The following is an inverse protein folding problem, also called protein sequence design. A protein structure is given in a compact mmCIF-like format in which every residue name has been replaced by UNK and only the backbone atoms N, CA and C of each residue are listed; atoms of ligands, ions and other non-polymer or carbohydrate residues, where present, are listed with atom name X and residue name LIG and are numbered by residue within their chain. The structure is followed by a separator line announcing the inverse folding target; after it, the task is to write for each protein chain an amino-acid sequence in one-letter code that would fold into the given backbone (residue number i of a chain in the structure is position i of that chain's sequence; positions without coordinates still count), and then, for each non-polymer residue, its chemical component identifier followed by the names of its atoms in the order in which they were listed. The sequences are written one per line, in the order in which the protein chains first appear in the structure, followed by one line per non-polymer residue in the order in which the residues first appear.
data_IF_253292326833
#
_entry.id   IF_253292326833
#
_cell.length_a   1.000
_cell.length_b   1.000
_cell.length_c   1.000
_cell.angle_alpha   90.00
_cell.angle_beta   90.00
_cell.angle_gamma   90.00
#
_symmetry.space_group_name_H-M   'P 1'
#
loop_
_entity.id
_entity.type
_entity.pdbx_description
1 polymer ?
#
# COMPACT_ATOMS: atom_id res chain seq x y z
N UNK A 1 16.59 -6.76 -12.67
CA UNK A 1 15.97 -7.41 -10.99
C UNK A 1 15.78 -6.60 -10.31
N UNK A 2 15.12 -6.04 -9.80
CA UNK A 2 15.02 -5.23 -8.38
C UNK A 2 15.14 -6.07 -7.31
N UNK A 3 16.08 -5.40 -6.33
CA UNK A 3 16.38 -6.11 -5.11
C UNK A 3 15.20 -6.48 -4.32
N UNK A 4 14.85 -8.27 -3.51
CA UNK A 4 13.77 -8.14 -3.05
C UNK A 4 13.69 -7.04 -1.73
N UNK A 5 12.52 -6.58 -1.35
CA UNK A 5 12.10 -5.32 -0.30
C UNK A 5 12.14 -6.24 0.99
N UNK A 6 12.01 -5.75 2.39
CA UNK A 6 11.68 -6.24 3.26
C UNK A 6 9.80 -6.21 3.60
N UNK A 7 9.52 -5.39 2.72
CA UNK A 7 7.42 -6.23 2.80
C UNK A 7 7.36 -6.65 2.02
N UNK A 8 8.20 -6.94 1.15
CA UNK A 8 7.37 -7.86 -0.48
C UNK A 8 7.12 -8.80 -0.03
N UNK A 9 7.15 -9.49 1.22
CA UNK A 9 6.13 -11.16 1.52
C UNK A 9 4.60 -10.45 1.90
N UNK A 10 4.52 -9.34 2.38
CA UNK A 10 3.20 -9.23 2.60
C UNK A 10 2.39 -8.59 1.93
N UNK A 11 2.92 -7.80 0.55
CA UNK A 11 2.47 -6.73 -0.66
C UNK A 11 2.29 -8.09 -1.11
N UNK A 12 3.13 -9.48 -1.76
CA UNK A 12 2.59 -10.54 -2.23
C UNK A 12 1.52 -11.42 -1.96
N UNK A 13 1.76 -11.46 -0.26
CA UNK A 13 0.59 -12.03 0.26
C UNK A 13 -1.03 -11.48 -0.40
N UNK A 14 -0.91 -10.09 0.10
CA UNK A 14 -2.27 -9.13 -0.36
C UNK A 14 -2.77 -9.26 -1.98
N UNK A 15 -1.56 -9.39 -3.13
CA UNK A 15 -1.61 -9.34 -4.62
C UNK A 15 -2.34 -10.94 -4.62
N UNK A 16 -1.30 -11.51 -4.07
CA UNK A 16 -2.25 -13.27 -4.23
C UNK A 16 -3.43 -13.35 -3.95
N UNK A 17 -4.00 -12.49 -2.78
CA UNK A 17 -4.88 -12.68 -2.13
C UNK A 17 -6.19 -12.16 -3.20
N UNK A 18 -5.67 -10.74 -3.95
CA UNK A 18 -6.49 -10.35 -4.69
C UNK A 18 -6.70 -10.81 -6.21
N UNK A 19 -5.67 -11.74 -6.84
CA UNK A 19 -5.82 -12.07 -7.97
C UNK A 19 -6.59 -13.33 -7.50
N UNK A 20 -6.45 -14.27 -6.38
CA UNK A 20 -7.55 -15.04 -6.19
C UNK A 20 -8.75 -15.02 -6.17
N UNK A 21 -9.09 -13.80 -5.67
CA UNK A 21 -10.70 -13.08 -5.68
C UNK A 21 -10.89 -12.16 -7.42
N UNK A 22 -9.88 -12.75 -8.16
CA UNK A 22 -10.43 -11.69 -9.66
C UNK A 22 -10.23 -10.59 -9.62
N UNK A 23 -9.35 -9.73 -8.84
CA UNK A 23 -9.31 -8.70 -8.41
C UNK A 23 -7.66 -8.14 -8.85
N UNK A 24 -7.39 -8.82 -9.53
CA UNK A 24 -5.69 -8.18 -9.88
C UNK A 24 -5.46 -6.88 -10.37
N UNK A 25 -4.58 -5.93 -9.29
CA UNK A 25 -4.45 -4.69 -9.78
C UNK A 25 -3.69 -5.26 -11.29
N UNK A 26 -4.25 -3.69 -12.04
CA UNK A 26 -3.69 -3.93 -13.79
C UNK A 26 -2.51 -3.62 -13.31
N UNK A 27 -1.69 -2.51 -12.57
CA UNK A 27 -0.17 -2.42 -12.42
C UNK A 27 -0.07 -1.91 -11.12
N UNK A 28 1.15 -2.62 -10.33
CA UNK A 28 1.78 -2.67 -9.20
C UNK A 28 3.36 -2.57 -8.95
N UNK A 29 3.91 -1.98 -8.20
CA UNK A 29 5.22 -1.93 -7.34
C UNK A 29 5.28 -1.68 -5.78
N UNK A 30 6.57 -2.16 -5.72
CA UNK A 30 7.45 -1.76 -4.74
C UNK A 30 8.08 -0.94 -4.54
N UNK A 31 8.52 0.11 -3.69
CA UNK A 31 9.79 0.88 -4.04
C UNK A 31 10.48 1.38 -2.39
N UNK A 32 12.04 1.15 -2.32
CA UNK A 32 12.54 1.90 -1.27
C UNK A 32 13.82 3.30 -1.54
N UNK A 33 12.60 4.01 -2.80
CA UNK A 33 13.28 5.34 -3.38
C UNK A 33 12.57 6.49 -2.41
N UNK A 34 11.59 6.27 -2.14
CA UNK A 34 10.89 7.64 -2.06
C UNK A 34 11.36 8.25 -0.46
N UNK A 35 11.62 9.50 -0.33
CA UNK A 35 11.97 9.62 1.19
C UNK A 35 11.08 9.82 1.91
N UNK A 36 11.09 9.57 3.61
CA UNK A 36 10.39 9.65 4.47
C UNK A 36 9.75 11.01 4.57
N UNK A 37 8.34 10.87 4.38
CA UNK A 37 7.77 12.30 4.74
C UNK A 37 7.37 12.31 6.14
N UNK A 38 7.06 11.05 7.42
CA UNK A 38 6.61 11.31 8.38
C UNK A 38 7.65 11.69 9.52
N UNK A 39 9.07 11.64 8.55
CA UNK A 39 9.93 12.26 9.68
C UNK A 39 9.67 13.66 10.13
N UNK A 40 10.05 13.74 11.17
CA UNK A 40 10.49 15.15 11.88
C UNK A 40 12.34 15.12 12.71
N UNK A 41 12.99 14.79 12.51
CA UNK A 41 14.06 14.78 13.15
C UNK A 41 15.13 15.26 12.42
N UNK A 42 16.18 14.86 12.68
CA UNK A 42 17.71 15.27 11.97
C UNK A 42 17.97 14.53 10.36
N UNK A 43 17.17 13.24 10.21
CA UNK A 43 17.18 12.56 8.96
C UNK A 43 15.99 13.07 8.03
N UNK A 44 14.97 13.84 8.55
CA UNK A 44 14.26 14.48 7.43
C UNK A 44 14.66 14.99 5.59
N UNK A 45 13.78 14.36 5.22
CA UNK A 45 14.45 14.39 3.60
C UNK A 45 15.95 13.53 3.33
N UNK A 46 16.30 13.23 4.17
CA UNK A 46 17.77 11.97 3.77
C UNK A 46 17.12 10.71 4.02
N UNK A 47 16.24 10.19 5.15
CA UNK A 47 15.64 8.52 4.84
C UNK A 47 14.92 7.81 4.09
N UNK A 48 15.14 7.20 3.13
CA UNK A 48 13.81 6.62 2.38
C UNK A 48 13.10 5.86 3.32
N UNK A 49 11.78 5.62 2.85
CA UNK A 49 10.34 5.00 3.37
C UNK A 49 10.14 3.65 2.15
N UNK A 50 9.78 2.45 2.72
CA UNK A 50 8.87 1.82 2.05
C UNK A 50 7.93 1.90 1.59
N UNK A 51 7.84 1.76 0.51
CA UNK A 51 6.29 1.55 -0.04
C UNK A 51 6.18 1.03 -1.20
N UNK A 52 4.26 0.41 -1.49
CA UNK A 52 3.55 -0.31 -2.00
C UNK A 52 2.82 0.43 -2.92
N UNK A 53 2.77 0.55 -4.27
CA UNK A 53 1.16 0.88 -5.26
C UNK A 53 0.71 -0.12 -6.04
N UNK A 54 -0.55 -0.20 -5.57
CA UNK A 54 -1.24 -1.09 -6.26
C UNK A 54 -2.32 -0.16 -7.20
N UNK A 55 -2.89 -0.32 -8.50
CA UNK A 55 -3.33 0.56 -9.56
C UNK A 55 -4.73 -0.64 -10.07
N UNK A 56 -5.78 -0.27 -10.14
CA UNK A 56 -6.61 -0.65 -10.85
C UNK A 56 -6.94 0.50 -11.94
N UNK A 57 -7.23 0.67 -13.10
CA UNK A 57 -7.29 1.55 -14.19
C UNK A 57 -8.56 1.41 -14.53
N UNK A 58 -9.51 2.49 -15.28
CA UNK A 58 -10.51 2.30 -16.40
C UNK A 58 -10.90 1.07 -17.31
N UNK A 59 -9.84 0.11 -17.88
CA UNK A 59 -9.97 -0.61 -18.07
C UNK A 59 -10.13 -2.40 -17.42
N UNK A 60 -10.15 -2.21 -15.94
CA UNK A 60 -10.45 -3.01 -15.73
C UNK A 60 -11.78 -3.87 -15.19
N UNK A 61 -12.34 -4.67 -15.14
CA UNK A 61 -13.57 -5.56 -15.72
C UNK A 61 -14.61 -5.11 -14.27
N UNK A 62 -14.17 -5.17 -13.13
CA UNK A 62 -14.94 -4.81 -11.71
C UNK A 62 -14.95 -3.03 -11.13
N UNK A 63 -14.41 -2.19 -11.93
CA UNK A 63 -14.04 -1.20 -11.71
C UNK A 63 -15.39 -0.38 -11.92
N UNK A 64 -15.96 0.14 -11.34
CA UNK A 64 -17.08 1.13 -11.69
C UNK A 64 -16.55 2.33 -12.12
N UNK A 65 -16.52 2.71 -13.45
CA UNK A 65 -16.48 3.59 -14.24
C UNK A 65 -17.28 4.74 -14.16
N UNK A 66 -18.57 4.92 -13.29
CA UNK A 66 -19.21 5.72 -13.14
C UNK A 66 -19.16 6.30 -11.95
N UNK A 67 -18.21 5.84 -11.29
CA UNK A 67 -18.12 6.06 -9.90
C UNK A 67 -16.62 6.85 -9.80
N UNK A 68 -15.39 5.83 -10.65
CA UNK A 68 -14.25 6.08 -10.80
C UNK A 68 -13.43 6.25 -12.17
N UNK A 69 -14.18 6.97 -13.02
CA UNK A 69 -14.02 7.05 -14.64
C UNK A 69 -12.40 6.51 -15.25
N UNK A 70 -11.22 6.57 -14.04
CA UNK A 70 -9.46 6.98 -14.37
C UNK A 70 -9.12 5.71 -13.30
N UNK A 71 -9.90 5.44 -12.44
CA UNK A 71 -9.52 4.25 -11.93
C UNK A 71 -9.62 4.55 -9.98
N UNK A 72 -8.36 3.64 -9.39
CA UNK A 72 -8.21 3.95 -8.10
C UNK A 72 -6.62 3.81 -7.87
N UNK A 73 -6.16 4.20 -6.86
CA UNK A 73 -4.73 3.57 -6.14
C UNK A 73 -4.83 3.81 -4.80
N UNK A 74 -4.08 2.17 -4.66
CA UNK A 74 -4.29 1.59 -3.05
C UNK A 74 -2.48 1.90 -2.85
N UNK A 75 -1.97 2.40 -1.93
CA UNK A 75 -1.10 2.59 -1.23
C UNK A 75 -0.67 2.05 -0.11
N UNK A 76 0.63 1.56 0.32
CA UNK A 76 1.12 0.91 1.53
C UNK A 76 2.35 1.37 1.86
N UNK A 77 2.39 2.03 2.79
CA UNK A 77 3.61 2.45 3.31
C UNK A 77 4.14 2.32 4.73
N UNK A 78 5.93 2.79 5.16
CA UNK A 78 6.30 2.58 6.24
C UNK A 78 6.43 3.83 6.61
N UNK A 79 6.58 4.26 7.47
CA UNK A 79 6.24 4.04 9.11
C UNK A 79 5.11 4.26 9.25
N UNK A 80 3.95 4.67 8.65
CA UNK A 80 2.39 4.36 8.91
C UNK A 80 2.39 2.99 8.81
N UNK A 81 2.17 2.10 8.06
CA UNK A 81 2.17 0.59 8.08
C UNK A 81 0.97 0.24 7.50
N UNK A 82 0.34 1.25 7.11
CA UNK A 82 -1.43 0.96 6.81
C UNK A 82 -1.47 1.57 5.56
N UNK A 83 -2.67 -0.05 4.79
CA UNK A 83 -2.93 1.05 3.40
C UNK A 83 -3.84 2.60 3.63
N UNK A 84 -3.66 3.06 2.30
CA UNK A 84 -4.12 4.29 2.16
C UNK A 84 -4.93 4.21 0.31
N UNK A 85 -6.10 4.97 -0.06
CA UNK A 85 -6.31 4.86 -1.35
C UNK A 85 -7.12 6.42 -1.73
N UNK A 86 -6.64 6.33 -2.90
CA UNK A 86 -7.38 7.67 -3.63
C UNK A 86 -7.82 7.45 -5.16
N UNK A 87 -8.82 8.40 -5.69
CA UNK A 87 -9.72 7.69 -6.91
C UNK A 87 -7.99 8.85 -7.57
N UNK A 88 -8.37 8.19 -9.11
CA UNK A 88 -7.16 8.53 -10.28
C UNK A 88 -7.79 9.58 -11.11
N UNK A 89 -6.93 10.39 -11.58
CA UNK A 89 -7.20 11.54 -12.71
C UNK A 89 -6.98 11.06 -14.10
N UNK A 90 -7.56 11.45 -14.83
CA UNK A 90 -7.50 10.87 -16.50
C UNK A 90 -5.68 10.89 -17.03
N UNK A 91 -5.19 12.23 -16.33
CA UNK A 91 -3.30 11.71 -16.10
C UNK A 91 -2.85 10.91 -15.64
N UNK A 92 -3.23 10.19 -15.08
CA UNK A 92 -3.34 9.05 -14.23
C UNK A 92 -2.51 9.42 -12.80
N UNK A 93 -2.13 10.65 -12.50
CA UNK A 93 -2.59 11.18 -11.17
C UNK A 93 -3.46 10.66 -10.40
N UNK A 94 -3.33 11.27 -9.21
CA UNK A 94 -4.27 11.29 -8.06
C UNK A 94 -4.96 12.10 -7.63
N UNK A 95 -6.66 11.66 -7.23
CA UNK A 95 -7.09 13.00 -7.55
C UNK A 95 -7.12 13.91 -5.99
N UNK A 96 -6.88 13.14 -4.94
CA UNK A 96 -6.33 13.63 -3.92
C UNK A 96 -4.93 13.07 -3.28
N UNK A 97 -4.59 13.67 -2.11
CA UNK A 97 -3.21 12.88 -1.27
C UNK A 97 -4.27 11.51 -0.28
N UNK A 98 -3.53 10.48 -0.62
CA UNK A 98 -4.04 9.12 -0.38
C UNK A 98 -4.99 9.28 0.93
N UNK A 99 -5.86 8.72 1.26
CA UNK A 99 -7.14 8.58 2.47
C UNK A 99 -6.39 6.95 3.34
N UNK A 100 -6.04 7.22 4.82
CA UNK A 100 -5.98 6.44 5.28
C UNK A 100 -7.72 5.45 5.52
N UNK A 101 -7.27 3.95 5.44
CA UNK A 101 -8.33 3.11 5.51
C UNK A 101 -8.26 2.31 6.69
N UNK A 102 -9.00 3.00 7.59
CA UNK A 102 -8.63 2.49 9.27
C UNK A 102 -9.30 1.20 9.46
N UNK A 103 -10.58 0.89 8.72
CA UNK A 103 -10.65 -0.11 9.05
C UNK A 103 -9.41 -1.22 8.61
N UNK A 104 -8.41 -1.15 7.60
CA UNK A 104 -7.35 -2.22 7.51
C UNK A 104 -6.37 -1.79 8.25
N UNK A 105 -6.03 -1.55 9.43
CA UNK A 105 -4.99 -1.47 10.62
C UNK A 105 -3.42 -2.46 9.94
N UNK A 106 -2.50 -2.18 10.86
CA UNK A 106 -0.77 -2.69 10.04
C UNK A 106 -1.41 -3.66 9.95
N UNK A 107 -0.67 -4.45 8.88
CA UNK A 107 -0.91 -5.25 8.68
C UNK A 107 -1.21 -6.70 8.46
N UNK A 108 -2.84 -5.57 7.77
CA UNK A 108 -4.42 -6.46 7.77
C UNK A 108 -4.00 -7.42 7.09
N UNK A 109 -5.39 -8.47 7.00
CA UNK A 109 -5.52 -9.67 6.51
C UNK A 109 -5.67 -9.65 5.06
N UNK A 110 -4.88 -9.95 4.53
CA UNK A 110 -5.20 -9.88 2.77
C UNK A 110 -6.29 -10.20 2.55
N UNK A 111 -7.52 -11.18 2.76
CA UNK A 111 -9.06 -11.46 2.64
C UNK A 111 -9.32 -10.35 3.42
N UNK A 112 -9.50 -9.29 4.11
CA UNK A 112 -10.01 -7.82 4.49
C UNK A 112 -9.40 -6.86 3.65
N UNK A 113 -8.43 -6.91 3.18
CA UNK A 113 -7.79 -6.17 1.63
C UNK A 113 -8.59 -6.28 0.90
N UNK A 114 -9.18 -7.51 0.07
CA UNK A 114 -9.82 -7.66 -0.55
C UNK A 114 -11.06 -7.60 -0.77
N UNK A 115 -12.11 -7.43 0.51
CA UNK A 115 -13.49 -6.91 0.59
C UNK A 115 -13.05 -5.85 0.85
N UNK A 116 -12.44 -5.42 0.76
CA UNK A 116 -12.34 -3.33 0.99
C UNK A 116 -11.93 -2.85 -0.26
N UNK A 117 -10.83 -3.58 -0.90
CA UNK A 117 -11.01 -3.34 -2.93
C UNK A 117 -12.14 -3.71 -3.48
N UNK A 118 -12.57 -4.19 -3.15
CA UNK A 118 -14.19 -4.72 -3.83
C UNK A 118 -15.16 -3.81 -3.53
N UNK A 119 -15.09 -3.28 -2.30
CA UNK A 119 -16.43 -2.08 -2.62
C UNK A 119 -15.74 -0.77 -2.91
N UNK A 120 -14.32 -0.31 -2.88
CA UNK A 120 -13.61 0.71 -3.50
C UNK A 120 -13.91 0.46 -4.52
N UNK A 121 -13.78 -0.93 -5.58
CA UNK A 121 -14.13 -0.70 -6.74
C UNK A 121 -15.32 -0.03 -7.51
N UNK A 122 -16.34 -0.85 -6.71
CA UNK A 122 -17.89 -0.70 -6.82
C UNK A 122 -18.21 0.88 -6.36
N UNK A 123 -17.45 1.69 -5.73
CA UNK A 123 -17.77 2.85 -5.52
C UNK A 123 -18.63 3.04 -4.53
N UNK A 124 -18.79 1.63 -3.42
CA UNK A 124 -19.62 1.44 -2.11
C UNK A 124 -18.21 2.14 -1.10
N UNK A 125 -19.27 1.98 0.37
CA UNK A 125 -18.66 2.50 1.31
C UNK A 125 -18.31 0.88 2.06
N UNK A 126 -16.34 1.44 2.19
CA UNK A 126 -15.93 0.20 2.81
C UNK A 126 -16.52 -0.31 3.80
N UNK A 127 -16.18 -1.25 4.06
CA UNK A 127 -16.29 -2.07 5.51
C UNK A 127 -15.79 -1.73 6.85
N UNK A 128 -17.13 -1.52 7.65
CA UNK A 128 -16.74 -0.97 8.91
C UNK A 128 -16.09 -2.21 9.92
N UNK A 129 -15.43 -1.42 11.11
CA UNK A 129 -14.82 -2.81 11.98
C UNK A 129 -12.97 -2.73 11.97
N UNK A 130 -12.35 -3.71 12.55
CA UNK A 130 -11.45 -3.80 12.62
C UNK A 130 -10.78 -5.16 11.82
N UNK A 131 -10.24 -4.89 10.77
CA UNK A 131 -9.82 -5.86 9.96
C UNK A 131 -8.90 -6.99 10.75
N UNK A 132 -8.84 -8.46 11.05
CA UNK A 132 -7.58 -9.39 11.50
C UNK A 132 -6.36 -9.00 11.19
N UNK A 133 -5.59 -9.08 12.16
CA UNK A 133 -3.82 -8.92 12.04
C UNK A 133 -3.09 -10.38 11.00
N UNK A 134 -2.80 -10.22 10.15
CA UNK A 134 -2.41 -11.35 9.16
C UNK A 134 -0.94 -12.04 9.87
N UNK A 135 -1.10 -12.84 11.11
CA UNK A 135 -0.06 -13.44 11.56
C UNK A 135 1.45 -13.41 11.09
N UNK A 136 1.46 -14.15 10.05
CA UNK A 136 2.90 -14.34 9.32
C UNK A 136 3.50 -12.67 9.13
N UNK A 137 3.13 -11.73 9.49
CA UNK A 137 3.45 -10.02 9.36
C UNK A 137 4.46 -9.59 10.53
N UNK A 138 4.52 -10.74 11.33
CA UNK A 138 5.73 -10.71 12.90
C UNK A 138 7.00 -10.78 12.18
N UNK A 139 7.29 -11.93 11.22
CA UNK A 139 8.96 -12.09 10.44
C UNK A 139 8.96 -11.08 9.45
N UNK A 140 7.98 -10.16 8.91
CA UNK A 140 7.90 -8.84 8.08
C UNK A 140 8.16 -7.66 8.43
N UNK A 141 7.66 -7.44 9.42
CA UNK A 141 7.81 -6.33 10.54
C UNK A 141 8.93 -6.23 11.09
N UNK A 142 9.15 -7.29 11.41
CA UNK A 142 11.02 -7.66 12.10
C UNK A 142 11.93 -7.82 10.83
N UNK A 143 11.96 -7.77 10.15
CA UNK A 143 12.38 -7.36 8.57
C UNK A 143 12.67 -6.20 8.08
N UNK A 144 11.37 -5.29 8.33
CA UNK A 144 10.97 -3.91 8.11
C UNK A 144 11.99 -2.79 9.16
N UNK A 145 11.86 -3.58 10.21
CA UNK A 145 12.20 -2.57 11.80
C UNK A 145 14.41 -2.98 11.45
N UNK A 146 14.18 -4.11 11.08
CA UNK A 146 15.96 -3.89 10.88
C UNK A 146 16.69 -3.41 9.29
N UNK A 147 16.05 -3.20 8.81
CA UNK A 147 15.99 -2.35 7.00
C UNK A 147 15.78 -1.09 7.88
N UNK A 148 14.77 -0.49 8.70
CA UNK A 148 14.60 0.97 8.68
C UNK A 148 15.65 1.74 9.60
N UNK A 149 15.84 0.46 10.98
CA UNK A 149 17.38 0.73 11.33
C UNK A 149 18.52 1.11 10.95
N UNK A 150 19.26 0.43 9.47
CA UNK A 150 20.24 0.35 8.55
C UNK A 150 20.07 1.17 8.33
N UNK A 151 18.92 2.34 7.36
CA UNK A 151 19.28 3.79 6.88
C UNK A 151 19.18 4.48 7.78
N UNK A 152 18.66 4.72 8.84
CA UNK A 152 19.13 5.36 10.05
C UNK A 152 20.16 5.65 10.02
N UNK A 153 21.45 4.29 10.28
CA UNK A 153 22.76 4.51 10.55
C UNK A 153 23.36 5.01 9.30
N UNK A 154 22.77 4.56 8.00
CA UNK A 154 23.37 5.05 6.54
C UNK A 154 23.32 6.98 6.43
N UNK A 155 22.44 7.55 6.62
CA UNK A 155 22.12 8.75 6.68
C UNK A 155 22.99 9.75 7.78
N UNK A 156 23.40 8.80 8.82
CA UNK A 156 24.33 9.57 9.61
C UNK A 156 26.10 9.83 9.30
N UNK A 157 25.77 9.03 8.50
CA UNK A 157 27.28 8.80 8.18
C UNK A 157 27.49 9.66 6.68
N UNK A 158 26.70 10.26 5.80
CA UNK A 158 27.06 10.88 4.84
C UNK A 158 27.06 12.55 4.70
#
# INVERSE_FOLDING_TARGET
MSRPLPHDPYIFAVTDALTAAGLEPTDGWTSDAELDRYRDDDLYGLACMLDAYLLWDGEHPALNTEKHPHGIALVWDHPAEQWQWAARKDNGHLVQDPEFLPNLGRYADPAAIVDTVRALLAGDQVPEGQAPYWHPADSVRAAVDAWAAAESVAGETA
#
